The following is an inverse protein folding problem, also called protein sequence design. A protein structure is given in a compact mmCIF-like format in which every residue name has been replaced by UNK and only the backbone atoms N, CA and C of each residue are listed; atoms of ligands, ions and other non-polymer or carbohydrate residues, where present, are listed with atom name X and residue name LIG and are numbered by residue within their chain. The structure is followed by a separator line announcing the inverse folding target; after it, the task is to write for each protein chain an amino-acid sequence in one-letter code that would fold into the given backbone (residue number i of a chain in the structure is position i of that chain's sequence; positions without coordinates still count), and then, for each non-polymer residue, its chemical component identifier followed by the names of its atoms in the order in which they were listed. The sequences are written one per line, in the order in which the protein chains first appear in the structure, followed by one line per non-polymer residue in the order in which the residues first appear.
data_IF_484728190612
#
_entry.id   IF_484728190612
#
_cell.length_a   1.000
_cell.length_b   1.000
_cell.length_c   1.000
_cell.angle_alpha   90.00
_cell.angle_beta   90.00
_cell.angle_gamma   90.00
#
_symmetry.space_group_name_H-M   'P 1'
#
loop_
_entity.id
_entity.type
_entity.pdbx_description
1 polymer ?
#
# COMPACT_ATOMS: atom_id res chain seq x y z
N UNK A 1 3.65 -13.43 -5.61
CA UNK A 1 3.15 -11.82 -6.03
C UNK A 1 1.22 -11.85 -6.38
N UNK A 2 0.98 -12.18 -7.25
CA UNK A 2 -0.84 -12.12 -7.80
C UNK A 2 -1.27 -12.03 -6.52
N UNK A 3 -1.47 -12.63 -5.65
CA UNK A 3 -2.44 -13.09 -4.70
C UNK A 3 -2.77 -11.83 -3.77
N UNK A 4 -1.51 -10.93 -3.57
CA UNK A 4 -1.89 -9.66 -2.53
C UNK A 4 -3.05 -8.95 -3.30
N UNK A 5 -2.24 -8.45 -4.75
CA UNK A 5 -3.04 -7.82 -5.21
C UNK A 5 -4.15 -8.08 -5.83
N UNK A 6 -4.79 -9.50 -5.97
CA UNK A 6 -6.38 -10.06 -5.96
C UNK A 6 -6.87 -9.62 -4.31
N UNK A 7 -6.70 -9.99 -3.32
CA UNK A 7 -7.06 -9.59 -2.01
C UNK A 7 -7.11 -7.77 -1.73
N UNK A 8 -6.37 -7.31 -2.09
CA UNK A 8 -6.18 -5.35 -1.97
C UNK A 8 -7.68 -5.21 -2.97
N UNK A 9 -7.62 -5.97 -4.11
CA UNK A 9 -8.74 -5.61 -4.74
C UNK A 9 -10.30 -6.14 -4.55
N UNK A 10 -9.96 -6.84 -3.37
CA UNK A 10 -11.52 -7.80 -3.13
C UNK A 10 -11.87 -9.13 -3.88
N UNK A 11 -10.79 -9.79 -4.75
CA UNK A 11 -11.02 -11.09 -5.36
C UNK A 11 -10.44 -12.16 -4.70
N UNK A 12 -11.23 -12.06 -3.40
CA UNK A 12 -10.66 -12.95 -2.60
C UNK A 12 -11.09 -14.56 -2.69
N UNK A 13 -10.50 -15.57 -2.27
CA UNK A 13 -10.81 -16.86 -2.67
C UNK A 13 -12.45 -17.08 -2.43
N UNK A 14 -13.07 -17.01 -1.25
CA UNK A 14 -14.67 -16.96 -0.60
C UNK A 14 -15.31 -16.80 -2.44
N UNK A 15 -15.11 -15.75 -2.99
CA UNK A 15 -16.24 -15.86 -4.17
C UNK A 15 -15.82 -16.86 -5.26
N UNK A 16 -14.85 -17.89 -5.32
CA UNK A 16 -14.74 -19.00 -5.82
C UNK A 16 -15.65 -20.39 -5.01
N UNK A 17 -15.83 -20.01 -3.66
CA UNK A 17 -16.64 -21.19 -3.41
C UNK A 17 -17.65 -21.80 -3.72
N UNK A 18 -18.09 -23.24 -3.49
CA UNK A 18 -19.22 -23.88 -3.73
C UNK A 18 -19.75 -24.19 -2.88
N UNK A 19 -20.86 -24.67 -2.13
CA UNK A 19 -21.74 -25.66 -1.65
C UNK A 19 -21.39 -26.61 -1.81
N UNK A 20 -20.94 -27.92 -1.04
CA UNK A 20 -20.65 -29.59 -1.49
C UNK A 20 -21.44 -30.16 -0.23
N UNK A 21 -21.95 -31.15 -0.38
CA UNK A 21 -22.57 -32.01 0.19
C UNK A 21 -21.75 -33.95 -0.12
N UNK A 22 -22.25 -34.42 0.56
CA UNK A 22 -21.33 -36.27 0.34
C UNK A 22 -22.59 -36.62 -0.21
N UNK A 23 -22.69 -36.54 -1.66
CA UNK A 23 -23.66 -37.45 -2.19
C UNK A 23 -23.37 -39.31 -2.80
N UNK A 24 -23.67 -39.87 -3.53
CA UNK A 24 -23.94 -40.74 -3.60
C UNK A 24 -22.41 -41.81 -4.03
N UNK A 25 -22.26 -42.61 -2.78
CA UNK A 25 -20.58 -43.61 -3.06
C UNK A 25 -19.64 -42.73 -2.12
N UNK A 26 -19.54 -41.51 -1.20
CA UNK A 26 -18.84 -40.79 -1.14
C UNK A 26 -18.52 -39.90 -1.27
N UNK A 27 -18.35 -38.96 -2.73
CA UNK A 27 -18.11 -38.31 -3.20
C UNK A 27 -18.30 -37.05 -2.86
N UNK A 28 -17.61 -35.71 -3.28
CA UNK A 28 -18.48 -34.41 -2.69
C UNK A 28 -19.15 -34.19 -4.18
N UNK A 29 -20.12 -33.63 -4.16
CA UNK A 29 -21.25 -32.37 -5.04
C UNK A 29 -21.75 -31.48 -4.65
N UNK A 30 -21.45 -31.17 -6.25
CA UNK A 30 -22.37 -29.06 -5.74
C UNK A 30 -24.23 -29.21 -5.00
N UNK A 31 -23.76 -28.60 -4.31
CA UNK A 31 -25.30 -28.80 -3.96
C UNK A 31 -26.17 -26.78 -4.35
N UNK A 32 -26.74 -27.07 -5.53
CA UNK A 32 -27.14 -25.67 -5.87
C UNK A 32 -28.61 -25.41 -5.01
N UNK A 33 -29.30 -25.96 -4.11
CA UNK A 33 -30.34 -25.58 -3.84
C UNK A 33 -30.70 -25.10 -2.54
N UNK A 34 -29.40 -24.51 -1.63
CA UNK A 34 -28.60 -24.18 -0.55
C UNK A 34 -28.12 -22.97 -0.82
N UNK A 35 -28.05 -21.82 -0.13
CA UNK A 35 -27.54 -20.88 0.38
C UNK A 35 -25.72 -20.39 0.19
N UNK A 36 -25.67 -20.00 -0.82
CA UNK A 36 -23.84 -20.16 -0.70
C UNK A 36 -23.70 -18.44 -1.30
N UNK A 37 -23.44 -18.09 0.36
CA UNK A 37 -23.09 -16.34 0.18
C UNK A 37 -21.76 -16.46 0.05
N UNK A 38 -21.45 -15.09 0.04
CA UNK A 38 -19.54 -15.33 -0.82
C UNK A 38 -19.50 -13.50 -0.11
N UNK A 39 -18.97 -13.32 0.95
CA UNK A 39 -19.39 -12.42 2.22
C UNK A 39 -17.76 -11.47 1.65
N UNK A 40 -17.03 -10.39 1.46
CA UNK A 40 -15.88 -10.06 0.99
C UNK A 40 -15.88 -9.15 2.02
N UNK A 41 -15.45 -9.58 3.73
CA UNK A 41 -15.18 -8.59 4.53
C UNK A 41 -13.46 -8.03 4.01
N UNK A 42 -13.24 -6.86 3.14
CA UNK A 42 -11.67 -6.86 2.95
C UNK A 42 -10.94 -5.95 3.96
N UNK A 43 -10.64 -6.91 5.07
CA UNK A 43 -9.69 -6.12 6.32
C UNK A 43 -8.42 -6.11 5.82
N UNK A 44 -7.77 -6.73 4.95
CA UNK A 44 -6.70 -6.63 4.07
C UNK A 44 -6.29 -5.41 3.53
N UNK A 45 -7.32 -4.94 2.67
CA UNK A 45 -7.00 -4.07 1.90
C UNK A 45 -7.30 -2.47 2.79
N UNK A 46 -7.38 -2.65 4.05
CA UNK A 46 -7.85 -1.54 5.17
C UNK A 46 -6.55 -1.27 5.65
N UNK A 47 -5.90 -2.83 6.27
CA UNK A 47 -4.47 -3.00 6.70
C UNK A 47 -3.60 -2.54 5.36
N UNK A 48 -3.39 -2.63 4.32
CA UNK A 48 -2.55 -2.06 3.05
C UNK A 48 -2.49 -0.85 2.66
N UNK A 49 -3.77 -0.01 3.03
CA UNK A 49 -3.78 1.19 2.93
C UNK A 49 -3.49 1.92 4.06
N UNK A 50 -3.60 1.54 5.64
CA UNK A 50 -3.22 2.21 6.60
C UNK A 50 -1.13 1.88 7.31
N UNK A 51 -1.09 0.86 6.31
CA UNK A 51 0.53 0.93 6.20
C UNK A 51 1.04 1.69 5.41
N UNK A 52 0.45 1.90 4.27
CA UNK A 52 1.27 2.64 2.87
C UNK A 52 0.75 4.31 3.44
N UNK A 53 -0.16 4.40 3.87
CA UNK A 53 -0.24 5.72 4.11
C UNK A 53 0.44 6.34 5.19
N UNK A 54 0.78 5.95 6.40
CA UNK A 54 1.15 5.41 7.73
C UNK A 54 2.33 6.00 7.00
N UNK A 55 3.32 5.34 6.32
CA UNK A 55 5.20 5.33 6.19
C UNK A 55 4.99 6.10 5.22
N UNK A 56 4.15 6.58 3.67
CA UNK A 56 4.06 7.52 2.49
C UNK A 56 3.27 7.86 2.18
N UNK A 57 2.62 8.36 3.53
CA UNK A 57 1.13 9.27 2.82
C UNK A 57 1.82 11.09 2.69
N UNK A 58 3.00 11.08 3.46
CA UNK A 58 3.32 12.20 3.66
C UNK A 58 4.42 12.34 2.79
N UNK A 59 5.09 13.47 2.07
CA UNK A 59 5.78 13.76 1.59
C UNK A 59 6.98 13.69 2.01
N UNK A 60 8.42 12.98 1.70
CA UNK A 60 9.36 13.13 2.06
C UNK A 60 10.36 14.08 1.89
N UNK A 61 10.85 13.90 3.35
CA UNK A 61 11.80 15.73 3.03
C UNK A 61 13.65 15.18 3.01
N UNK A 62 14.08 16.01 1.77
CA UNK A 62 15.12 15.57 1.30
C UNK A 62 15.97 16.90 2.15
N UNK A 63 16.74 16.44 2.42
CA UNK A 63 18.13 17.31 3.42
C UNK A 63 19.51 16.75 2.88
N UNK A 64 20.64 18.23 2.66
CA UNK A 64 21.94 17.78 2.82
C UNK A 64 22.66 19.02 2.94
N UNK A 65 24.14 18.98 2.41
CA UNK A 65 24.69 20.39 2.74
C UNK A 65 24.77 20.77 1.94
N UNK A 66 24.79 20.85 0.59
CA UNK A 66 24.69 21.28 -0.67
C UNK A 66 23.05 21.93 -1.23
N UNK A 67 23.12 23.04 -0.37
CA UNK A 67 21.80 23.50 -0.77
C UNK A 67 20.91 23.86 -1.73
N UNK A 68 21.67 24.22 -3.06
CA UNK A 68 21.41 24.60 -4.60
C UNK A 68 21.05 23.03 -5.02
N UNK A 69 21.97 21.46 -4.94
CA UNK A 69 21.33 20.43 -4.80
C UNK A 69 20.17 19.58 -4.57
N UNK A 70 20.11 20.35 -3.12
CA UNK A 70 18.49 20.04 -2.40
C UNK A 70 17.62 20.59 -2.83
N UNK A 71 17.73 21.49 -3.32
CA UNK A 71 16.82 22.55 -4.02
C UNK A 71 16.11 21.77 -5.15
N UNK A 72 17.17 21.67 -6.00
CA UNK A 72 17.08 20.77 -7.03
C UNK A 72 16.38 19.39 -7.04
N UNK A 73 16.80 18.44 -6.41
CA UNK A 73 16.38 17.05 -6.00
C UNK A 73 15.00 17.68 -5.75
N UNK A 74 14.79 18.79 -4.55
CA UNK A 74 13.25 18.39 -4.29
C UNK A 74 12.08 19.39 -5.24
N UNK A 75 12.48 19.98 -6.38
CA UNK A 75 11.67 20.53 -7.14
C UNK A 75 11.81 19.59 -8.27
N UNK A 76 12.56 19.25 -9.07
CA UNK A 76 12.06 18.26 -10.29
C UNK A 76 12.16 16.87 -10.18
N UNK A 77 13.06 15.94 -8.81
CA UNK A 77 12.60 14.77 -8.68
C UNK A 77 11.68 14.43 -7.73
N UNK A 78 11.76 14.85 -6.27
CA UNK A 78 10.99 14.33 -4.93
C UNK A 78 9.30 15.53 -4.84
N UNK A 79 8.90 15.70 -6.06
CA UNK A 79 7.94 16.84 -6.25
C UNK A 79 6.54 15.61 -5.92
N UNK A 80 5.73 16.66 -5.71
CA UNK A 80 3.97 15.79 -5.42
C UNK A 80 3.43 14.54 -7.12
N UNK A 81 4.36 14.61 -8.04
CA UNK A 81 3.86 13.55 -9.25
C UNK A 81 4.94 12.59 -8.43
N UNK A 82 6.07 12.46 -8.01
CA UNK A 82 6.95 11.45 -7.67
C UNK A 82 6.21 10.52 -6.34
N UNK A 83 5.81 11.64 -5.85
CA UNK A 83 5.12 11.43 -4.22
C UNK A 83 3.72 10.42 -4.58
N UNK A 84 3.24 10.71 -5.77
CA UNK A 84 2.08 9.94 -6.42
C UNK A 84 2.71 8.39 -6.75
N UNK A 85 3.60 8.40 -7.65
CA UNK A 85 4.45 7.17 -8.15
C UNK A 85 4.78 6.51 -6.75
N UNK A 86 5.40 7.04 -5.73
CA UNK A 86 5.91 6.72 -4.79
C UNK A 86 5.17 5.80 -3.59
N UNK A 87 3.57 6.20 -3.19
CA UNK A 87 2.58 5.92 -2.68
C UNK A 87 2.55 4.67 -3.42
N UNK A 88 1.96 4.91 -4.74
CA UNK A 88 1.79 3.57 -5.63
C UNK A 88 2.41 2.50 -5.85
N UNK A 89 3.82 2.62 -5.87
CA UNK A 89 4.97 1.52 -5.57
C UNK A 89 5.01 0.95 -3.95
N UNK A 90 4.29 2.15 -2.97
CA UNK A 90 4.54 1.16 -1.67
C UNK A 90 3.53 0.55 -1.47
N UNK A 91 1.91 0.30 -2.67
CA UNK A 91 1.07 -0.28 -2.40
C UNK A 91 1.67 -2.22 -2.93
N UNK A 92 2.27 -1.76 -4.03
CA UNK A 92 2.77 -2.76 -4.74
C UNK A 92 4.08 -4.14 -3.73
N UNK A 93 4.82 -2.98 -2.89
CA UNK A 93 6.14 -3.49 -2.37
C UNK A 93 5.01 -4.67 -0.89
N UNK A 94 4.15 -3.69 -0.34
CA UNK A 94 3.11 -4.47 0.72
C UNK A 94 2.42 -5.69 -0.25
N UNK A 95 1.71 -5.44 -0.77
CA UNK A 95 0.49 -6.10 -1.75
C UNK A 95 1.63 -8.13 -2.32
N UNK A 96 3.10 -7.32 -2.99
CA UNK A 96 3.98 -7.88 -3.83
C UNK A 96 4.94 -8.78 -3.43
N UNK A 97 5.70 -7.85 -2.17
CA UNK A 97 6.59 -8.18 -1.80
C UNK A 97 8.24 -7.26 -1.94
N UNK A 98 7.71 -6.81 -3.15
CA UNK A 98 8.97 -5.69 -3.51
C UNK A 98 7.95 -5.00 -4.75
N UNK A 99 8.20 -3.43 -5.46
CA UNK A 99 7.69 -2.75 -5.70
C UNK A 99 8.92 -2.51 -7.15
N UNK A 100 8.62 -1.85 -8.15
CA UNK A 100 9.44 -1.73 -9.54
C UNK A 100 9.57 -0.53 -9.56
N UNK A 101 10.70 0.50 -9.70
CA UNK A 101 10.67 2.11 -11.07
C UNK A 101 11.45 2.16 -11.66
N UNK A 102 11.32 2.66 -12.48
CA UNK A 102 12.47 2.25 -14.03
C UNK A 102 12.69 3.66 -14.38
N UNK A 103 13.96 4.60 -14.72
CA UNK A 103 14.00 5.92 -14.78
C UNK A 103 13.68 6.06 -16.56
N UNK A 104 13.45 6.32 -17.08
CA UNK A 104 12.99 7.32 -18.04
C UNK A 104 12.96 8.29 -18.47
N UNK A 105 13.19 9.04 -19.96
CA UNK A 105 13.42 10.07 -20.33
C UNK A 105 12.30 10.36 -21.02
N UNK A 106 11.65 11.64 -20.65
CA UNK A 106 10.54 12.29 -21.58
C UNK A 106 10.98 12.89 -23.19
N UNK A 107 9.92 13.46 -23.43
CA UNK A 107 10.38 14.00 -25.41
C UNK A 107 10.87 15.61 -25.01
N UNK A 108 11.19 15.72 -23.89
CA UNK A 108 12.04 16.93 -24.08
C UNK A 108 13.32 16.59 -22.98
N UNK A 109 14.29 15.28 -22.50
CA UNK A 109 15.04 14.86 -22.53
C UNK A 109 14.80 14.81 -20.88
N UNK A 110 13.95 15.12 -19.88
CA UNK A 110 13.88 14.84 -18.88
C UNK A 110 13.41 13.62 -18.01
N UNK A 111 14.45 12.94 -16.58
CA UNK A 111 14.43 12.18 -15.94
C UNK A 111 13.47 11.88 -15.55
N UNK A 112 12.51 11.11 -15.48
CA UNK A 112 11.73 10.61 -14.47
C UNK A 112 11.50 9.02 -14.28
N UNK A 113 10.91 8.78 -13.13
CA UNK A 113 10.53 7.36 -13.20
C UNK A 113 9.13 6.85 -13.13
N UNK A 114 9.47 6.05 -13.67
CA UNK A 114 8.14 4.96 -13.82
C UNK A 114 7.93 3.77 -13.21
N UNK A 115 6.49 3.65 -12.29
CA UNK A 115 6.27 2.54 -11.67
C UNK A 115 6.24 1.07 -12.51
N UNK A 116 6.75 -0.07 -13.00
CA UNK A 116 5.96 -0.86 -13.55
C UNK A 116 5.56 -2.10 -12.20
N UNK A 117 4.46 -2.76 -12.62
CA UNK A 117 3.46 -3.54 -12.16
C UNK A 117 4.79 -4.59 -11.61
N UNK A 118 4.78 -5.31 -10.28
CA UNK A 118 5.76 -6.13 -10.10
C UNK A 118 5.62 -7.97 -10.65
N UNK A 119 4.38 -8.26 -10.74
CA UNK A 119 4.00 -9.09 -11.42
C UNK A 119 4.17 -9.38 -12.92
N UNK A 120 4.51 -8.42 -13.65
CA UNK A 120 5.13 -8.56 -15.08
C UNK A 120 6.49 -8.58 -14.77
N UNK A 121 7.09 -8.46 -13.97
CA UNK A 121 8.63 -8.35 -13.84
C UNK A 121 9.28 -9.82 -13.25
N UNK A 122 10.24 -9.99 -13.61
CA UNK A 122 11.15 -11.75 -13.46
C UNK A 122 12.43 -11.36 -13.04
N UNK A 123 13.07 -10.92 -11.80
CA UNK A 123 14.45 -10.43 -11.84
C UNK A 123 15.14 -11.74 -11.70
N UNK A 124 16.44 -11.61 -12.50
CA UNK A 124 17.93 -12.25 -12.16
C UNK A 124 18.66 -11.59 -11.29
N UNK A 125 19.09 -11.75 -10.01
CA UNK A 125 19.89 -11.06 -8.99
C UNK A 125 20.79 -12.21 -9.33
N UNK A 126 22.38 -11.25 -9.15
CA UNK A 126 23.79 -11.80 -9.40
C UNK A 126 24.16 -12.36 -7.84
N UNK A 127 23.47 -11.78 -6.73
CA UNK A 127 23.75 -12.38 -5.08
C UNK A 127 22.32 -12.89 -4.43
N UNK A 128 22.71 -13.32 -3.64
CA UNK A 128 21.24 -13.98 -2.72
C UNK A 128 20.81 -13.37 -2.14
N UNK A 129 21.22 -11.69 -1.74
CA UNK A 129 21.06 -10.88 -0.63
C UNK A 129 19.83 -10.33 -1.66
N UNK A 130 19.65 -10.15 -2.98
CA UNK A 130 18.57 -9.35 -3.74
C UNK A 130 19.27 -7.86 -4.14
N UNK A 131 20.74 -7.49 -3.71
CA UNK A 131 21.16 -6.58 -3.98
C UNK A 131 21.68 -5.37 -4.90
N UNK A 132 22.22 -6.92 -6.02
CA UNK A 132 22.35 -6.37 -7.69
C UNK A 132 21.90 -7.34 -8.58
N UNK A 133 21.17 -6.78 -9.69
CA UNK A 133 20.93 -7.00 -10.89
C UNK A 133 21.61 -8.00 -11.52
N UNK A 134 21.27 -9.12 -12.17
CA UNK A 134 21.97 -9.79 -13.27
C UNK A 134 21.35 -9.24 -14.62
N UNK A 135 20.17 -9.63 -14.25
CA UNK A 135 19.22 -8.98 -15.60
C UNK A 135 17.68 -8.57 -14.74
N UNK A 136 16.87 -8.49 -15.80
CA UNK A 136 15.20 -8.23 -15.86
C UNK A 136 14.67 -8.60 -16.91
N UNK A 137 13.70 -9.72 -16.52
CA UNK A 137 12.85 -9.79 -17.75
C UNK A 137 11.12 -9.13 -17.84
N UNK A 138 11.06 -8.57 -18.31
CA UNK A 138 9.70 -7.79 -18.51
C UNK A 138 8.45 -8.67 -19.19
N UNK A 139 7.51 -8.81 -18.96
CA UNK A 139 6.56 -9.86 -19.74
C UNK A 139 5.17 -9.21 -19.52
N UNK A 140 4.65 -8.59 -20.75
CA UNK A 140 3.32 -7.75 -21.20
C UNK A 140 2.34 -7.84 -21.89
N UNK A 141 1.14 -7.84 -22.07
CA UNK A 141 0.39 -8.17 -22.80
C UNK A 141 0.57 -6.72 -23.87
N UNK A 142 0.17 -7.29 -24.99
CA UNK A 142 0.26 -6.06 -26.13
C UNK A 142 -1.20 -5.93 -26.91
N UNK A 143 -1.48 -5.16 -27.43
CA UNK A 143 -2.96 -5.30 -28.31
C UNK A 143 -2.52 -5.31 -29.59
N UNK A 144 -2.48 -5.92 -30.79
CA UNK A 144 -1.72 -5.66 -31.94
C UNK A 144 -3.07 -5.66 -33.07
N UNK A 145 -3.41 -4.96 -33.85
CA UNK A 145 -4.44 -5.13 -34.98
C UNK A 145 -3.39 -5.60 -36.57
N UNK A 146 -3.65 -7.07 -36.63
CA UNK A 146 -3.46 -7.76 -37.94
C UNK A 146 -4.26 -6.73 -38.95
N UNK A 147 -3.81 -6.56 -39.94
CA UNK A 147 -4.16 -5.50 -41.10
C UNK A 147 -5.46 -6.28 -42.31
N UNK A 148 -5.63 -7.43 -42.02
CA UNK A 148 -6.41 -8.38 -42.85
C UNK A 148 -7.82 -8.93 -41.45
N UNK A 149 -7.49 -8.86 -40.20
CA UNK A 149 -8.55 -8.88 -39.28
C UNK A 149 -9.76 -8.01 -38.76
N UNK A 150 -10.70 -8.05 -38.27
CA UNK A 150 -11.63 -7.16 -37.86
C UNK A 150 -11.58 -7.48 -36.08
N UNK A 151 -10.49 -8.38 -35.96
CA UNK A 151 -10.43 -8.58 -34.10
C UNK A 151 -9.06 -8.17 -33.78
N UNK A 152 -9.32 -7.57 -32.54
CA UNK A 152 -7.89 -7.39 -31.69
C UNK A 152 -7.10 -8.32 -31.60
N UNK A 153 -6.13 -8.82 -31.56
CA UNK A 153 -5.27 -10.00 -31.08
C UNK A 153 -3.94 -9.49 -29.93
N UNK A 154 -4.22 -10.00 -28.62
CA UNK A 154 -3.55 -9.47 -27.64
C UNK A 154 -1.90 -10.54 -28.11
N UNK A 155 -0.85 -10.59 -27.99
CA UNK A 155 0.25 -11.36 -27.97
C UNK A 155 1.19 -10.89 -26.50
N UNK A 156 1.51 -11.88 -25.97
CA UNK A 156 2.24 -11.29 -25.06
C UNK A 156 4.21 -10.87 -25.46
N UNK A 157 4.51 -10.06 -24.77
CA UNK A 157 5.85 -9.47 -24.96
C UNK A 157 6.55 -9.79 -23.80
N UNK A 158 7.62 -10.03 -24.52
CA UNK A 158 9.19 -10.55 -23.44
C UNK A 158 9.92 -9.58 -24.14
N UNK A 159 10.51 -8.62 -22.53
CA UNK A 159 11.49 -8.08 -22.57
C UNK A 159 12.87 -8.52 -22.14
N UNK A 160 14.08 -8.69 -22.25
CA UNK A 160 15.06 -9.48 -21.64
C UNK A 160 15.56 -8.21 -21.77
N UNK A 161 16.14 -7.41 -20.36
CA UNK A 161 16.65 -6.25 -19.73
C UNK A 161 18.30 -6.80 -19.01
N UNK A 162 19.56 -6.21 -19.22
CA UNK A 162 20.87 -6.09 -19.24
C UNK A 162 21.76 -5.25 -18.68
N UNK A 163 22.80 -5.42 -18.91
CA UNK A 163 23.56 -4.21 -18.96
C UNK A 163 23.66 -3.89 -20.39
N UNK A 164 23.56 -4.69 -21.49
CA UNK A 164 23.72 -4.14 -23.13
C UNK A 164 22.65 -4.10 -23.18
N UNK A 165 21.50 -4.09 -22.78
CA UNK A 165 20.44 -3.65 -23.15
C UNK A 165 19.42 -4.64 -23.35
N UNK A 166 18.38 -4.14 -24.00
CA UNK A 166 17.13 -4.44 -24.22
C UNK A 166 17.28 -5.62 -25.26
N UNK A 167 16.42 -6.79 -25.35
CA UNK A 167 16.25 -7.75 -26.55
C UNK A 167 14.82 -8.59 -26.39
N UNK A 168 14.24 -8.02 -27.29
CA UNK A 168 12.93 -8.49 -27.35
C UNK A 168 12.43 -9.76 -28.15
N UNK A 169 11.34 -10.26 -27.30
CA UNK A 169 11.09 -11.49 -27.73
C UNK A 169 9.43 -11.56 -27.89
N UNK A 170 8.67 -12.18 -28.72
CA UNK A 170 7.35 -12.71 -28.30
C UNK A 170 7.26 -14.32 -27.88
N UNK A 171 5.95 -13.87 -26.86
CA UNK A 171 5.67 -15.87 -26.44
C UNK A 171 4.91 -16.11 -26.85
N UNK A 172 4.64 -17.52 -27.54
CA UNK A 172 4.12 -18.16 -28.00
C UNK A 172 2.97 -18.94 -27.11
N UNK A 173 1.73 -19.44 -27.60
CA UNK A 173 1.10 -20.05 -26.87
C UNK A 173 1.78 -21.35 -26.15
N UNK A 174 2.43 -21.92 -26.95
CA UNK A 174 3.20 -23.15 -26.88
C UNK A 174 4.01 -22.94 -25.46
N UNK A 175 4.78 -21.58 -25.18
CA UNK A 175 5.62 -21.23 -24.10
C UNK A 175 6.87 -21.42 -24.82
N UNK A 176 6.98 -20.72 -26.13
CA UNK A 176 8.43 -20.77 -26.80
C UNK A 176 8.78 -18.78 -26.88
N UNK A 177 9.97 -18.91 -26.67
CA UNK A 177 10.29 -17.43 -26.67
C UNK A 177 10.88 -17.11 -28.52
N UNK A 178 9.92 -16.31 -29.17
CA UNK A 178 10.82 -15.99 -30.46
C UNK A 178 11.42 -14.24 -30.57
N UNK A 179 12.40 -14.71 -31.31
CA UNK A 179 12.89 -12.88 -30.98
C UNK A 179 12.37 -12.35 -32.13
N UNK A 180 11.98 -11.14 -31.89
CA UNK A 180 10.70 -9.61 -32.63
C UNK A 180 11.78 -8.58 -33.02
N UNK A 181 11.74 -8.13 -33.97
CA UNK A 181 11.90 -6.86 -34.00
C UNK A 181 11.95 -5.87 -33.25
N UNK A 182 12.65 -4.98 -32.58
CA UNK A 182 13.81 -4.35 -33.26
C UNK A 182 14.85 -5.78 -32.97
N UNK A 183 14.65 -6.77 -32.10
CA UNK A 183 15.13 -8.01 -31.72
C UNK A 183 16.44 -7.70 -30.63
N UNK A 184 17.08 -6.05 -30.30
CA UNK A 184 17.62 -5.16 -29.76
C UNK A 184 17.86 -4.21 -29.79
N UNK A 185 17.69 -3.13 -28.61
CA UNK A 185 18.22 -2.13 -28.15
C UNK A 185 18.84 -1.54 -26.99
N UNK A 186 19.76 0.02 -27.07
CA UNK A 186 19.97 0.04 -25.91
C UNK A 186 18.78 0.77 -25.08
N UNK A 187 18.78 0.80 -23.90
CA UNK A 187 18.11 1.51 -23.15
C UNK A 187 17.85 3.25 -23.75
N UNK A 188 18.35 3.80 -24.12
CA UNK A 188 18.21 5.20 -24.37
C UNK A 188 18.84 5.61 -25.51
N UNK A 189 18.22 6.65 -26.19
CA UNK A 189 18.61 7.50 -27.33
C UNK A 189 19.12 8.97 -27.25
N UNK A 190 20.08 9.67 -27.30
CA UNK A 190 19.83 10.94 -27.26
C UNK A 190 20.65 11.77 -29.06
N UNK A 191 19.72 12.77 -28.99
CA UNK A 191 20.18 13.65 -30.38
C UNK A 191 20.13 14.58 -29.99
N UNK A 192 21.75 14.78 -30.29
CA UNK A 192 22.24 16.62 -30.57
C UNK A 192 21.94 17.35 -30.93
N UNK A 193 22.43 18.72 -31.29
CA UNK A 193 22.09 20.43 -31.99
C UNK A 193 22.30 19.53 -33.61
N UNK A 194 23.43 18.76 -33.60
CA UNK A 194 23.81 18.86 -34.89
C UNK A 194 22.98 17.31 -35.62
N UNK A 195 21.38 17.03 -35.24
CA UNK A 195 20.71 15.88 -35.65
C UNK A 195 21.46 14.44 -35.23
N UNK A 196 22.35 14.25 -34.55
CA UNK A 196 23.15 13.15 -34.57
C UNK A 196 22.26 12.42 -33.54
N UNK A 197 21.92 11.54 -33.82
CA UNK A 197 21.17 9.90 -32.61
C UNK A 197 22.51 9.14 -32.07
N UNK A 198 22.72 8.95 -30.68
CA UNK A 198 23.49 8.19 -30.38
C UNK A 198 23.04 7.62 -29.45
N UNK A 199 23.03 6.13 -29.35
CA UNK A 199 22.54 4.95 -27.93
C UNK A 199 22.86 4.60 -27.38
N UNK A 200 22.66 4.79 -25.68
CA UNK A 200 23.66 4.57 -24.67
C UNK A 200 22.51 3.56 -24.04
N UNK A 201 22.97 2.47 -22.98
CA UNK A 201 22.99 2.30 -22.05
C UNK A 201 23.47 2.64 -20.69
N UNK A 202 23.01 2.76 -19.41
CA UNK A 202 23.02 2.45 -17.76
C UNK A 202 24.58 1.73 -17.81
N UNK A 203 24.78 2.44 -16.68
CA UNK A 203 26.38 1.15 -15.95
C UNK A 203 25.82 0.42 -14.92
N UNK A 204 24.84 0.56 -14.63
CA UNK A 204 23.50 -0.24 -13.59
C UNK A 204 22.52 -0.84 -14.34
N UNK A 205 21.67 -1.71 -14.25
CA UNK A 205 20.44 -1.96 -15.03
C UNK A 205 19.51 -1.90 -14.56
N UNK A 206 18.94 -0.21 -15.41
CA UNK A 206 17.38 0.34 -14.69
C UNK A 206 16.14 -0.08 -14.11
N UNK A 207 16.38 -0.46 -12.91
CA UNK A 207 15.22 -1.16 -12.33
C UNK A 207 15.94 -1.21 -10.97
N UNK A 208 14.87 0.09 -10.22
CA UNK A 208 15.28 -0.21 -8.79
C UNK A 208 14.33 -0.80 -8.17
N UNK A 209 15.11 -1.44 -7.21
CA UNK A 209 13.77 -2.44 -6.20
C UNK A 209 13.34 -1.66 -4.99
N UNK A 210 12.17 -1.64 -5.07
CA UNK A 210 11.59 -1.12 -3.28
C UNK A 210 11.39 -2.34 -2.83
N UNK A 211 11.88 -2.83 -2.04
CA UNK A 211 11.60 -3.86 -0.92
C UNK A 211 10.61 -3.79 0.12
N UNK A 212 10.19 -4.71 0.49
CA UNK A 212 9.10 -4.64 2.01
C UNK A 212 9.76 -4.97 2.94
N UNK A 213 10.07 -5.89 2.97
CA UNK A 213 11.38 -6.89 3.81
C UNK A 213 12.48 -7.49 2.90
N UNK A 214 13.28 -7.40 3.93
CA UNK A 214 14.43 -8.29 3.38
C UNK A 214 14.41 -9.65 2.41
N UNK A 215 13.16 -10.20 3.00
CA UNK A 215 12.80 -11.22 2.31
C UNK A 215 11.90 -11.82 1.37
N UNK A 216 11.74 -10.43 0.93
CA UNK A 216 10.67 -9.55 -0.20
C UNK A 216 8.96 -10.71 -0.13
N UNK A 217 8.39 -10.50 1.44
CA UNK A 217 7.41 -11.57 1.61
C UNK A 217 6.07 -10.42 1.62
N UNK A 218 5.20 -10.40 0.69
CA UNK A 218 4.14 -9.68 0.98
C UNK A 218 3.46 -9.59 2.32
N UNK A 219 2.86 -8.65 2.65
CA UNK A 219 1.53 -8.62 3.87
C UNK A 219 0.61 -9.86 3.35
N UNK A 220 0.29 -10.10 2.66
CA UNK A 220 -0.98 -10.99 2.16
C UNK A 220 -0.30 -12.81 2.78
N UNK A 221 1.02 -12.77 2.94
CA UNK A 221 1.38 -14.11 3.79
C UNK A 221 1.54 -14.25 5.39
N UNK A 222 1.04 -12.89 5.61
CA UNK A 222 1.08 -12.97 7.25
C UNK A 222 -0.84 -13.43 7.68
N UNK A 223 -1.56 -12.65 7.03
CA UNK A 223 -2.85 -12.53 7.06
C UNK A 223 -4.04 -13.60 6.33
N UNK A 224 -3.46 -14.20 5.06
CA UNK A 224 -4.44 -14.51 4.41
C UNK A 224 -5.01 -15.30 4.89
N UNK A 225 -4.74 -16.15 5.44
CA UNK A 225 -5.90 -17.40 6.23
C UNK A 225 -6.91 -17.10 7.36
N UNK A 226 -6.16 -15.61 7.88
CA UNK A 226 -7.24 -15.08 8.97
C UNK A 226 -8.47 -14.03 8.09
N UNK A 227 -7.68 -13.73 7.20
CA UNK A 227 -9.03 -13.04 6.26
C UNK A 227 -9.70 -14.22 5.22
N UNK A 228 -9.28 -15.03 5.04
CA UNK A 228 -10.12 -15.92 4.53
C UNK A 228 -10.82 -16.79 5.96
N UNK A 229 -10.58 -16.99 7.00
CA UNK A 229 -12.13 -17.28 8.03
C UNK A 229 -12.46 -16.35 8.24
N UNK A 230 -12.44 -15.11 8.64
CA UNK A 230 -13.28 -13.92 9.05
C UNK A 230 -14.59 -13.83 7.70
N UNK A 231 -13.98 -13.71 6.16
CA UNK A 231 -15.15 -14.39 5.03
C UNK A 231 -15.88 -15.38 5.24
N UNK A 232 -15.51 -16.54 5.17
CA UNK A 232 -15.68 -17.77 5.50
C UNK A 232 -17.23 -17.76 7.06
N UNK A 233 -16.59 -17.58 8.10
CA UNK A 233 -17.47 -17.02 9.07
C UNK A 233 -18.66 -16.55 8.73
N UNK A 234 -18.34 -15.34 8.38
CA UNK A 234 -19.94 -14.17 8.21
C UNK A 234 -20.64 -15.12 6.85
N UNK A 235 -20.05 -15.54 6.16
CA UNK A 235 -20.32 -15.80 4.95
C UNK A 235 -21.04 -17.03 5.29
N UNK A 236 -20.94 -18.25 6.40
CA UNK A 236 -21.40 -19.49 6.83
C UNK A 236 -23.04 -18.96 8.02
N UNK A 237 -22.11 -18.03 8.93
CA UNK A 237 -23.59 -17.26 9.67
C UNK A 237 -24.94 -16.90 8.57
N UNK A 238 -24.48 -16.08 7.83
CA UNK A 238 -25.80 -15.61 7.05
C UNK A 238 -26.55 -16.86 5.78
N UNK A 239 -25.76 -18.13 5.60
CA UNK A 239 -25.92 -18.46 5.22
C UNK A 239 -27.00 -19.59 6.07
N UNK A 240 -26.47 -19.81 7.46
CA UNK A 240 -27.63 -20.39 8.30
C UNK A 240 -28.56 -19.64 8.97
N UNK A 241 -28.42 -18.18 8.46
CA UNK A 241 -29.75 -17.57 8.77
C UNK A 241 -30.68 -17.26 7.52
N UNK A 242 -30.43 -17.57 6.50
CA UNK A 242 -31.19 -17.94 5.02
C UNK A 242 -31.58 -19.45 5.39
N UNK A 243 -31.02 -20.16 5.47
CA UNK A 243 -31.43 -21.67 5.94
C UNK A 243 -32.40 -21.89 7.09
N UNK A 244 -32.93 -20.94 7.52
CA UNK A 244 -33.86 -21.17 8.95
C UNK A 244 -35.34 -21.62 8.63
N UNK A 245 -35.71 -21.68 7.51
CA UNK A 245 -36.79 -22.77 6.85
C UNK A 245 -36.40 -24.08 6.67
N UNK A 246 -35.24 -24.10 7.00
CA UNK A 246 -35.39 -25.76 6.93
C UNK A 246 -33.87 -26.16 8.61
N UNK A 247 -34.17 -24.97 9.40
CA UNK A 247 -33.38 -25.27 10.81
C UNK A 247 -33.85 -26.30 11.69
N UNK A 248 -35.36 -26.56 10.76
CA UNK A 248 -36.14 -27.83 11.90
C UNK A 248 -36.10 -29.04 11.07
N UNK A 249 -34.75 -30.10 10.95
CA UNK A 249 -35.33 -31.18 10.83
C UNK A 249 -36.82 -31.82 11.20
N UNK A 250 -37.67 -32.28 10.48
CA UNK A 250 -39.06 -32.64 10.29
C UNK A 250 -38.92 -34.32 10.73
N UNK A 251 -38.82 -35.07 12.10
CA UNK A 251 -38.92 -36.36 11.34
C UNK A 251 -40.19 -37.11 11.30
N UNK A 252 -40.33 -37.90 10.96
CA UNK A 252 -41.81 -38.34 10.34
C UNK A 252 -42.20 -39.60 11.29
N UNK A 253 -42.54 -40.03 12.25
CA UNK A 253 -43.19 -41.35 12.67
C UNK A 253 -44.43 -41.83 12.15
N UNK A 254 -44.60 -43.00 11.20
CA UNK A 254 -46.24 -43.33 10.85
C UNK A 254 -47.04 -42.54 9.89
N UNK A 255 -46.15 -41.35 8.99
CA UNK A 255 -46.99 -40.70 8.20
C UNK A 255 -47.76 -41.45 6.77
N UNK A 256 -49.01 -40.58 6.78
CA UNK A 256 -49.64 -41.29 6.16
C UNK A 256 -49.28 -40.98 4.42
N UNK A 257 -48.49 -40.17 4.07
CA UNK A 257 -48.47 -39.07 2.45
C UNK A 257 -47.23 -40.34 2.22
N UNK A 258 -47.14 -40.55 0.81
CA UNK A 258 -46.64 -40.89 0.04
C UNK A 258 -45.30 -40.06 -0.33
N UNK A 259 -45.18 -39.18 -0.62
CA UNK A 259 -43.87 -38.09 -1.23
C UNK A 259 -43.33 -37.36 -0.33
N UNK A 260 -41.96 -36.79 0.32
CA UNK A 260 -41.97 -35.66 0.45
C UNK A 260 -42.25 -34.52 0.46
N UNK A 261 -42.34 -34.24 -1.18
CA UNK A 261 -42.66 -32.85 -1.77
C UNK A 261 -44.06 -32.77 -1.40
N UNK A 262 -45.23 -33.18 -1.18
CA UNK A 262 -46.08 -33.32 -0.84
C UNK A 262 -46.56 -32.62 0.63
N UNK A 263 -46.05 -33.99 1.77
CA UNK A 263 -45.72 -33.26 2.60
C UNK A 263 -45.59 -31.69 2.96
N UNK A 264 -43.93 -31.58 2.27
CA UNK A 264 -43.69 -29.50 2.43
C UNK A 264 -44.69 -29.06 2.05
N UNK A 265 -45.65 -28.91 0.33
CA UNK A 265 -46.49 -28.50 -0.07
C UNK A 265 -47.96 -28.12 1.29
N UNK A 266 -48.20 -29.21 1.84
CA UNK A 266 -49.22 -29.53 2.45
C UNK A 266 -48.99 -28.49 4.11
N UNK A 267 -47.50 -28.66 5.27
CA UNK A 267 -47.07 -27.87 5.60
C UNK A 267 -47.40 -26.34 5.32
N UNK A 268 -46.36 -26.06 4.14
CA UNK A 268 -46.73 -24.37 4.09
C UNK A 268 -47.67 -23.91 2.97
N UNK A 269 -49.21 -24.93 2.89
CA UNK A 269 -50.04 -24.43 1.89
C UNK A 269 -51.13 -24.32 3.59
N UNK A 270 -51.10 -25.03 4.21
CA UNK A 270 -52.38 -25.36 5.38
C UNK A 270 -51.82 -25.56 6.70
N UNK A 271 -50.55 -25.18 7.38
CA UNK A 271 -49.89 -25.44 8.35
C UNK A 271 -49.89 -26.36 8.87
N UNK A 272 -50.66 -27.68 8.25
CA UNK A 272 -50.72 -29.18 9.70
C UNK A 272 -50.37 -30.25 8.41
N UNK A 273 -50.74 -31.60 9.23
CA UNK A 273 -50.37 -32.58 8.73
C UNK A 273 -51.18 -33.60 8.79
N UNK A 274 -51.78 -34.95 8.84
CA UNK A 274 -52.44 -35.91 9.11
C UNK A 274 -51.13 -36.78 9.21
N UNK A 275 -51.19 -37.66 10.72
CA UNK A 275 -51.11 -38.50 11.14
C UNK A 275 -51.70 -40.00 11.47
N UNK A 276 -50.90 -40.86 11.29
CA UNK A 276 -51.97 -42.24 11.16
C UNK A 276 -51.23 -43.20 12.41
N UNK A 277 -52.37 -43.68 13.06
CA UNK A 277 -51.40 -44.47 14.15
C UNK A 277 -51.78 -46.21 13.56
N UNK A 278 -50.99 -47.02 13.13
CA UNK A 278 -50.89 -48.15 12.56
C UNK A 278 -49.95 -49.19 13.52
N UNK A 279 -50.25 -50.37 13.90
CA UNK A 279 -49.60 -51.45 14.62
C UNK A 279 -49.38 -50.87 16.36
N UNK A 280 -50.60 -50.62 16.46
CA UNK A 280 -49.85 -50.24 17.93
C UNK A 280 -48.87 -49.11 18.57
N UNK A 281 -48.17 -48.60 17.32
CA UNK A 281 -47.94 -47.34 17.33
C UNK A 281 -47.91 -45.71 16.57
N UNK A 282 -47.84 -45.27 17.91
CA UNK A 282 -48.22 -43.71 17.59
C UNK A 282 -47.84 -42.85 16.36
N UNK A 283 -48.47 -42.64 15.47
CA UNK A 283 -47.91 -41.31 14.66
C UNK A 283 -47.40 -40.16 15.13
N UNK A 284 -46.41 -39.71 14.74
CA UNK A 284 -46.11 -38.52 15.72
C UNK A 284 -45.11 -37.16 14.99
N UNK A 285 -44.68 -36.13 14.49
CA UNK A 285 -44.17 -35.53 13.82
C UNK A 285 -43.32 -34.37 14.97
N UNK A 286 -41.70 -35.23 15.22
CA UNK A 286 -40.60 -34.63 15.96
C UNK A 286 -39.54 -33.62 15.15
N UNK A 287 -39.29 -32.20 15.74
CA UNK A 287 -38.71 -31.42 15.45
C UNK A 287 -37.31 -31.28 15.88
N UNK A 288 -36.50 -31.47 14.95
CA UNK A 288 -34.86 -31.31 15.71
C UNK A 288 -34.61 -30.01 14.90
N UNK A 289 -34.24 -29.39 16.17
CA UNK A 289 -33.64 -27.67 15.56
C UNK A 289 -32.53 -27.62 16.18
N UNK A 290 -31.70 -27.29 15.00
CA UNK A 290 -29.91 -27.10 15.15
C UNK A 290 -29.86 -25.30 15.71
N UNK A 291 -30.00 -24.94 16.83
CA UNK A 291 -29.59 -23.60 17.55
C UNK A 291 -28.40 -22.91 16.44
N UNK A 292 -28.33 -21.88 16.31
CA UNK A 292 -27.74 -21.06 15.72
C UNK A 292 -27.48 -19.97 16.53
N UNK A 293 -26.66 -19.95 17.13
CA UNK A 293 -25.41 -19.29 18.26
C UNK A 293 -25.33 -17.88 18.05
N UNK A 294 -25.45 -17.20 17.95
CA UNK A 294 -24.79 -15.17 17.11
C UNK A 294 -24.09 -15.01 17.72
N UNK A 295 -24.10 -15.11 19.22
CA UNK A 295 -22.97 -14.85 19.91
C UNK A 295 -21.57 -15.57 19.76
N UNK A 296 -21.46 -16.94 19.60
CA UNK A 296 -20.61 -17.64 19.04
C UNK A 296 -19.76 -16.81 17.84
N UNK A 297 -20.41 -16.82 17.48
CA UNK A 297 -20.30 -16.01 15.72
C UNK A 297 -19.67 -14.43 15.89
N UNK A 298 -20.06 -13.96 16.63
CA UNK A 298 -19.80 -12.44 16.85
C UNK A 298 -18.61 -12.90 17.75
N UNK A 299 -18.37 -13.83 18.70
CA UNK A 299 -16.57 -13.47 19.49
C UNK A 299 -15.81 -14.42 18.85
N UNK A 300 -16.20 -15.83 17.75
CA UNK A 300 -15.02 -15.40 16.83
C UNK A 300 -14.51 -14.33 15.97
N UNK A 301 -15.73 -13.89 15.28
CA UNK A 301 -15.10 -12.98 14.40
C UNK A 301 -14.65 -11.63 14.71
N UNK A 302 -14.77 -11.41 16.11
CA UNK A 302 -13.81 -10.30 16.65
C UNK A 302 -12.44 -10.74 17.20
N UNK A 303 -12.22 -12.00 17.68
CA UNK A 303 -11.15 -12.75 18.02
C UNK A 303 -10.38 -12.81 16.86
N UNK A 304 -10.67 -13.31 15.20
CA UNK A 304 -10.22 -13.11 13.99
C UNK A 304 -9.72 -11.90 13.40
N UNK A 305 -10.62 -11.14 13.82
CA UNK A 305 -10.45 -9.31 13.29
C UNK A 305 -9.12 -9.06 14.04
N UNK A 306 -9.31 -9.26 16.14
CA UNK A 306 -7.84 -8.82 16.28
C UNK A 306 -7.07 -9.49 16.23
N UNK A 307 -6.67 -10.43 16.21
CA UNK A 307 -5.25 -11.38 15.23
C UNK A 307 -5.15 -11.16 13.73
N UNK A 308 -6.04 -10.42 13.03
CA UNK A 308 -5.67 -10.17 11.68
C UNK A 308 -5.13 -8.78 11.63
N UNK A 309 -5.54 -8.02 12.54
CA UNK A 309 -5.12 -6.78 12.49
C UNK A 309 -3.18 -6.78 13.43
N UNK A 310 -3.24 -7.29 14.48
CA UNK A 310 -1.95 -7.99 15.33
C UNK A 310 -1.04 -8.39 14.60
N UNK A 311 -1.49 -9.39 13.63
CA UNK A 311 0.00 -10.37 12.70
C UNK A 311 0.32 -9.21 11.59
N UNK A 312 -0.98 -8.64 11.06
CA UNK A 312 -0.64 -7.42 10.10
C UNK A 312 0.56 -6.16 10.41
N UNK A 313 0.69 -6.40 11.92
CA UNK A 313 1.16 -4.80 12.58
C UNK A 313 0.52 -3.73 12.31
N UNK A 314 -0.40 -3.16 12.16
CA UNK A 314 -1.20 -2.39 12.33
C UNK A 314 -1.93 -1.79 13.25
N UNK A 315 -2.83 -1.09 13.99
CA UNK A 315 -3.70 -0.08 14.40
C UNK A 315 -5.26 0.02 14.61
N UNK A 316 -6.19 -0.50 15.37
CA UNK A 316 -7.50 -0.27 15.50
C UNK A 316 -7.66 1.05 16.37
N UNK A 317 -7.82 2.31 15.20
CA UNK A 317 -8.24 3.39 15.46
C UNK A 317 -9.88 3.91 16.30
N UNK A 318 -10.43 2.67 16.35
CA UNK A 318 -12.18 2.58 16.68
C UNK A 318 -11.53 1.82 18.49
N UNK A 319 -10.31 1.39 18.70
CA UNK A 319 -10.41 0.69 20.10
C UNK A 319 -10.75 1.72 21.48
N UNK A 320 -11.52 0.62 22.24
CA UNK A 320 -12.36 1.84 23.52
C UNK A 320 -11.09 2.53 24.28
N UNK A 321 -10.00 1.75 24.13
CA UNK A 321 -8.48 2.71 24.52
C UNK A 321 -8.50 4.07 24.54
N UNK A 322 -8.70 4.39 23.28
CA UNK A 322 -9.17 5.91 22.94
C UNK A 322 -10.01 6.43 23.36
N UNK A 323 -10.89 6.26 24.29
CA UNK A 323 -12.72 6.80 24.76
C UNK A 323 -12.27 7.02 25.83
N UNK A 324 -12.36 8.66 25.84
CA UNK A 324 -12.58 9.49 26.90
C UNK A 324 -11.40 9.69 27.93
N UNK A 325 -10.13 9.19 27.64
CA UNK A 325 -8.95 9.15 28.61
C UNK A 325 -7.65 8.68 28.01
N UNK A 326 -8.00 9.21 26.64
CA UNK A 326 -6.81 8.44 25.47
C UNK A 326 -5.17 8.98 26.23
N UNK A 327 -4.75 8.32 27.28
CA UNK A 327 -3.38 8.65 27.87
C UNK A 327 -2.16 8.66 26.39
N UNK A 328 -1.21 9.44 26.52
CA UNK A 328 0.14 9.24 25.19
C UNK A 328 0.69 7.98 25.28
N UNK A 329 0.98 7.47 26.55
CA UNK A 329 1.18 5.87 26.59
C UNK A 329 0.51 5.09 25.60
N UNK A 330 -0.77 5.43 25.78
CA UNK A 330 -1.99 4.43 25.31
C UNK A 330 -1.71 4.17 23.89
N UNK A 331 -1.37 5.67 23.11
CA UNK A 331 -1.42 6.24 21.89
C UNK A 331 -0.03 5.52 21.47
N UNK A 332 1.03 5.73 21.78
CA UNK A 332 2.33 5.14 21.47
C UNK A 332 2.11 3.62 21.93
N UNK A 333 1.49 3.16 22.91
CA UNK A 333 1.56 1.70 22.58
C UNK A 333 1.11 1.31 21.40
N UNK A 334 -0.12 2.19 21.30
CA UNK A 334 -1.16 1.84 19.83
C UNK A 334 -0.18 1.59 18.38
N UNK A 335 0.23 2.31 18.26
CA UNK A 335 1.25 2.82 16.93
C UNK A 335 2.48 1.97 17.12
N UNK A 336 2.82 1.16 18.50
CA UNK A 336 4.22 0.67 18.26
C UNK A 336 4.06 -0.54 17.44
N UNK A 337 3.40 -1.32 17.00
CA UNK A 337 3.49 -2.04 15.60
C UNK A 337 3.82 -2.00 14.85
N UNK A 338 3.09 -0.81 13.92
CA UNK A 338 2.75 -0.35 12.85
C UNK A 338 4.23 0.89 12.36
N UNK A 339 4.88 1.39 13.93
CA UNK A 339 6.17 1.62 13.74
C UNK A 339 6.96 1.17 13.51
N UNK A 340 7.67 0.00 13.93
CA UNK A 340 8.27 -1.49 14.23
C UNK A 340 8.58 -1.53 12.63
N UNK A 341 6.93 -2.40 12.24
CA UNK A 341 7.28 -2.72 10.94
C UNK A 341 7.76 -1.84 9.53
N UNK A 342 7.07 -0.21 10.16
CA UNK A 342 7.34 0.21 9.07
C UNK A 342 8.84 1.15 9.47
N UNK A 343 9.43 1.24 10.87
CA UNK A 343 11.32 1.31 10.61
C UNK A 343 11.51 0.35 9.53
N UNK A 344 11.53 -1.22 9.39
CA UNK A 344 12.23 -1.77 8.85
C UNK A 344 11.50 -1.96 7.23
N UNK A 345 10.70 -1.48 6.81
CA UNK A 345 10.58 -1.07 5.51
C UNK A 345 11.44 -0.10 5.06
N UNK A 346 11.31 0.89 6.33
CA UNK A 346 12.21 2.76 5.45
C UNK A 346 13.37 1.98 5.41
N UNK A 347 14.13 1.23 6.13
CA UNK A 347 15.41 1.22 5.91
C UNK A 347 15.85 0.62 4.00
N UNK A 348 14.71 -0.72 3.96
CA UNK A 348 14.72 -1.13 2.52
C UNK A 348 14.51 0.35 1.81
N UNK A 349 13.10 1.26 1.71
CA UNK A 349 13.30 2.23 0.96
C UNK A 349 14.41 3.40 0.95
N UNK A 350 15.23 3.51 2.09
CA UNK A 350 15.81 4.37 1.96
C UNK A 350 17.51 3.66 1.28
N UNK A 351 17.68 2.42 0.77
CA UNK A 351 18.54 1.71 -0.13
C UNK A 351 18.30 2.07 -1.40
N UNK A 352 16.83 1.98 -1.67
CA UNK A 352 16.13 1.80 -2.87
C UNK A 352 16.15 3.61 -3.08
N UNK A 353 15.96 4.71 -2.74
CA UNK A 353 15.73 6.09 -2.74
C UNK A 353 17.84 6.48 -3.05
N UNK A 354 18.97 5.72 -2.27
CA UNK A 354 20.17 5.97 -2.71
C UNK A 354 20.56 5.33 -4.33
N UNK A 355 19.92 4.41 -4.89
CA UNK A 355 20.16 3.52 -6.04
C UNK A 355 19.19 4.54 -6.67
N UNK A 356 17.87 5.06 -6.60
CA UNK A 356 17.48 6.05 -7.13
C UNK A 356 18.66 7.52 -7.31
N UNK A 357 18.70 7.82 -6.53
CA UNK A 357 20.00 8.82 -6.18
C UNK A 357 20.97 8.86 -7.45
N UNK A 358 21.46 7.99 -7.83
CA UNK A 358 22.57 7.43 -8.48
C UNK A 358 22.50 7.66 -9.75
N UNK A 359 21.22 7.53 -10.50
CA UNK A 359 20.52 7.59 -11.58
C UNK A 359 19.99 8.98 -11.74
N UNK A 360 20.24 9.67 -10.72
CA UNK A 360 19.70 11.08 -11.14
C UNK A 360 21.25 12.19 -11.00
N UNK A 361 21.80 11.56 -10.42
CA UNK A 361 23.12 11.78 -10.57
C UNK A 361 24.18 12.04 -11.78
N UNK A 362 23.76 10.53 -12.30
CA UNK A 362 24.36 10.58 -13.63
C UNK A 362 23.58 11.35 -14.59
N UNK A 363 22.06 11.48 -14.26
CA UNK A 363 22.15 12.42 -15.53
C UNK A 363 22.47 13.70 -15.06
N UNK A 364 22.29 14.37 -14.01
CA UNK A 364 22.43 15.70 -13.66
C UNK A 364 24.38 15.84 -14.58
N UNK A 365 24.62 15.07 -14.44
CA UNK A 365 26.01 14.60 -14.54
C UNK A 365 26.10 15.12 -16.26
N UNK A 366 25.51 14.11 -16.90
CA UNK A 366 25.34 13.84 -18.18
C UNK A 366 24.97 15.45 -19.18
N UNK A 367 23.86 15.77 -18.54
CA UNK A 367 23.57 17.01 -19.08
C UNK A 367 24.10 18.28 -18.56
N UNK A 368 25.19 18.45 -17.95
CA UNK A 368 25.82 19.15 -17.51
C UNK A 368 25.23 20.62 -16.63
N UNK A 369 24.59 19.92 -15.81
CA UNK A 369 23.70 20.62 -14.86
C UNK A 369 24.61 20.66 -13.02
N UNK A 370 25.78 19.33 -13.46
CA UNK A 370 26.62 19.44 -11.91
C UNK A 370 26.96 17.95 -11.72
N UNK A 371 28.17 17.90 -11.41
CA UNK A 371 28.67 16.40 -10.85
C UNK A 371 28.36 16.88 -9.15
N UNK A 372 27.16 15.89 -9.08
CA UNK A 372 26.53 15.58 -7.52
C UNK A 372 27.32 13.83 -6.64
N UNK A 373 28.02 13.54 -7.38
CA UNK A 373 28.04 12.23 -6.89
C UNK A 373 29.00 12.35 -5.84
N UNK A 374 29.40 12.80 -4.83
CA UNK A 374 30.14 13.29 -3.87
C UNK A 374 29.19 13.65 -2.49
N UNK A 375 27.86 13.88 -3.46
CA UNK A 375 27.44 14.70 -2.27
C UNK A 375 26.02 13.38 -1.40
N UNK A 376 25.83 14.07 0.20
CA UNK A 376 25.18 13.05 1.10
C UNK A 376 24.59 13.65 0.82
N UNK A 377 22.75 12.72 0.79
CA UNK A 377 21.79 13.13 1.00
C UNK A 377 21.16 12.12 1.94
N UNK A 378 20.17 12.78 2.82
CA UNK A 378 19.50 11.67 3.70
C UNK A 378 17.73 12.39 3.17
N UNK A 379 17.21 10.76 3.27
CA UNK A 379 15.71 11.15 2.93
C UNK A 379 15.03 11.09 4.52
N UNK A 380 13.73 11.91 4.85
CA UNK A 380 13.33 12.03 6.20
C UNK A 380 12.29 11.56 5.90
N UNK A 381 11.07 10.10 6.57
CA UNK A 381 9.92 10.23 6.31
C UNK A 381 9.69 10.47 7.48
N UNK A 382 8.23 11.06 7.04
CA UNK A 382 6.97 11.70 7.72
C UNK A 382 6.19 10.84 8.00
N UNK A 383 5.96 10.24 9.22
CA UNK A 383 4.80 8.98 9.99
C UNK A 383 3.82 10.27 10.04
N UNK A 384 2.99 9.04 9.39
CA UNK A 384 0.85 9.98 9.60
C UNK A 384 1.08 9.09 10.77
N UNK A 385 0.50 9.87 11.97
CA UNK A 385 0.40 9.28 13.12
C UNK A 385 -0.21 10.09 13.40
N UNK A 386 -1.72 9.83 14.04
CA UNK A 386 -2.43 10.81 15.21
C UNK A 386 -1.70 11.22 16.18
N UNK A 387 -1.09 12.81 16.41
CA UNK A 387 -0.67 12.43 17.64
C UNK A 387 -1.28 13.82 18.07
N UNK A 388 -1.06 14.19 19.34
CA UNK A 388 -1.53 15.06 20.13
C UNK A 388 -1.04 16.18 19.91
N UNK A 389 -0.52 16.84 18.71
CA UNK A 389 0.60 18.35 18.25
C UNK A 389 0.76 18.60 19.36
N UNK A 390 0.13 19.05 20.44
CA UNK A 390 0.20 20.23 21.69
C UNK A 390 1.97 19.24 22.64
N UNK A 391 1.94 17.89 22.53
CA UNK A 391 2.94 17.39 23.16
C UNK A 391 4.09 17.32 22.23
N UNK A 392 3.59 17.16 20.74
CA UNK A 392 5.49 17.45 20.20
C UNK A 392 5.71 18.59 20.19
N UNK A 393 4.90 19.48 19.94
CA UNK A 393 5.21 21.07 20.27
C UNK A 393 5.61 21.10 22.01
N UNK A 394 5.47 20.91 22.92
CA UNK A 394 6.04 21.04 24.06
C UNK A 394 7.48 20.41 24.20
N UNK A 395 7.96 18.83 23.46
CA UNK A 395 8.82 18.61 23.63
C UNK A 395 9.71 19.12 22.40
N UNK A 396 9.71 19.70 21.40
CA UNK A 396 10.33 20.99 20.65
C UNK A 396 10.46 21.80 21.09
N UNK A 397 10.12 22.32 22.11
CA UNK A 397 10.21 23.61 23.05
C UNK A 397 11.15 23.47 24.60
N UNK A 398 10.95 22.46 24.88
CA UNK A 398 12.30 21.70 25.97
C UNK A 398 13.26 21.35 25.72
N UNK A 399 13.18 20.99 24.12
CA UNK A 399 14.78 20.46 23.25
C UNK A 399 15.68 21.79 22.63
N UNK A 400 14.14 23.21 22.92
CA UNK A 400 15.43 24.30 22.89
C UNK A 400 16.63 24.79 23.36
N UNK A 401 17.93 24.65 22.58
CA UNK A 401 19.39 24.77 23.35
C UNK A 401 19.95 23.05 23.69
N UNK A 402 19.12 22.33 23.87
CA UNK A 402 19.97 20.90 23.85
C UNK A 402 20.41 20.37 22.40
N UNK A 403 19.45 20.57 21.24
CA UNK A 403 19.53 20.51 19.75
C UNK A 403 19.57 21.00 18.95
N UNK A 404 20.14 21.05 18.07
CA UNK A 404 19.86 22.64 17.04
C UNK A 404 18.64 22.99 16.79
N UNK A 405 18.47 24.04 16.34
CA UNK A 405 16.88 24.80 15.66
C UNK A 405 16.86 23.80 14.73
N UNK A 406 17.67 23.52 14.10
CA UNK A 406 17.55 23.12 12.50
C UNK A 406 16.46 21.38 12.74
N UNK A 407 16.88 21.09 13.65
CA UNK A 407 17.16 19.31 14.12
C UNK A 407 15.25 19.55 14.60
N UNK A 408 14.73 20.65 15.25
CA UNK A 408 13.52 20.99 16.20
C UNK A 408 12.19 21.31 15.26
N UNK A 409 12.86 22.17 14.60
CA UNK A 409 12.61 22.38 13.13
C UNK A 409 12.26 21.83 12.05
N UNK A 410 13.25 20.85 11.56
CA UNK A 410 13.14 19.39 10.75
C UNK A 410 11.83 18.63 11.59
N UNK A 411 11.70 18.59 12.98
CA UNK A 411 10.67 17.52 13.87
C UNK A 411 9.60 18.26 14.07
N UNK A 412 9.32 19.23 13.87
CA UNK A 412 8.22 19.92 14.08
C UNK A 412 7.12 19.44 13.49
N UNK A 413 5.90 19.59 13.69
CA UNK A 413 4.41 18.91 13.23
C UNK A 413 3.75 19.76 12.09
N UNK A 414 4.01 21.33 11.81
CA UNK A 414 3.81 22.04 10.96
C UNK A 414 4.67 22.27 9.74
N UNK A 415 5.47 21.87 9.89
CA UNK A 415 6.98 22.09 8.95
C UNK A 415 6.98 21.41 8.34
N UNK A 416 6.46 21.47 6.62
CA UNK A 416 6.36 20.93 5.28
C UNK A 416 7.78 20.92 5.01
N UNK A 417 8.52 21.94 4.91
CA UNK A 417 10.13 22.43 4.35
C UNK A 417 10.49 22.94 5.49
N UNK A 418 11.88 22.29 6.11
CA UNK A 418 12.31 22.95 7.51
C UNK A 418 13.21 23.76 6.75
N UNK A 419 14.16 23.81 6.03
CA UNK A 419 14.88 24.84 5.10
C UNK A 419 14.28 26.13 4.63
N UNK A 420 13.00 26.15 4.26
CA UNK A 420 12.04 27.24 3.97
C UNK A 420 11.44 28.00 5.12
N UNK A 421 11.00 26.95 6.58
CA UNK A 421 10.92 27.51 7.94
C UNK A 421 12.15 28.88 8.61
N UNK A 422 13.50 28.08 8.17
CA UNK A 422 14.26 28.68 8.46
C UNK A 422 14.82 29.70 8.13
N UNK A 423 14.73 29.70 7.07
CA UNK A 423 14.99 31.11 5.86
C UNK A 423 13.17 32.46 6.52
N UNK A 424 12.40 31.72 7.05
CA UNK A 424 11.30 32.27 7.10
C UNK A 424 11.34 32.74 8.93
N UNK A 425 11.91 32.30 9.87
CA UNK A 425 12.50 32.73 11.15
C UNK A 425 13.41 33.80 10.72
N UNK A 426 14.05 33.91 10.03
CA UNK A 426 15.56 34.46 10.16
C UNK A 426 15.13 35.52 9.64
N UNK A 427 14.11 35.84 8.75
CA UNK A 427 13.56 36.96 8.11
C UNK A 427 12.91 37.60 9.10
N UNK A 428 12.06 37.36 10.22
CA UNK A 428 11.54 37.32 10.59
C UNK A 428 12.38 38.25 12.16
N UNK A 429 13.16 37.67 12.38
CA UNK A 429 14.63 38.01 13.02
C UNK A 429 15.16 39.39 13.05
N UNK A 430 15.54 39.45 11.35
CA UNK A 430 15.99 40.55 10.61
C UNK A 430 15.03 41.97 10.78
N UNK A 431 13.59 41.48 10.39
CA UNK A 431 12.73 42.72 10.51
C UNK A 431 12.61 43.28 11.89
N UNK A 432 12.32 42.20 12.82
CA UNK A 432 12.37 42.89 14.42
C UNK A 432 13.34 43.61 14.60
N UNK A 433 14.58 42.94 14.23
CA UNK A 433 16.16 43.90 14.84
C UNK A 433 15.65 45.31 13.81
N UNK A 434 14.88 45.41 12.63
CA UNK A 434 14.83 46.71 11.89
C UNK A 434 14.11 47.68 12.36
N UNK A 435 13.18 46.94 12.99
CA UNK A 435 12.03 47.76 13.60
C UNK A 435 12.45 48.10 15.11
N UNK A 436 13.34 47.50 16.05
CA UNK A 436 14.06 47.81 17.34
C UNK A 436 15.03 48.88 17.12
N UNK A 437 16.05 48.87 15.96
CA UNK A 437 16.84 49.91 15.63
C UNK A 437 15.95 51.04 15.36
N UNK A 438 14.92 51.11 14.51
CA UNK A 438 13.92 52.12 14.22
C UNK A 438 13.59 52.86 15.48
N UNK A 439 13.29 52.01 16.69
CA UNK A 439 12.63 52.77 17.88
C UNK A 439 13.48 53.24 18.61
N UNK A 440 14.80 52.40 19.03
CA UNK A 440 16.28 53.21 19.24
C UNK A 440 16.57 54.74 18.29
N UNK A 441 16.85 54.63 16.60
CA UNK A 441 16.88 55.70 16.62
C UNK A 441 15.82 56.94 16.59
N UNK A 442 14.26 56.60 16.86
CA UNK A 442 13.61 57.77 17.10
C UNK A 442 13.94 58.51 18.80
N UNK A 443 14.28 57.61 19.52
CA UNK A 443 14.68 58.12 20.81
C UNK A 443 16.05 58.62 21.09
N UNK A 444 16.91 59.11 20.35
CA UNK A 444 17.74 59.70 20.20
C UNK A 444 17.62 61.21 19.92
N UNK A 445 16.66 61.28 18.66
CA UNK A 445 16.60 62.55 18.73
C UNK A 445 15.93 63.36 19.29
N UNK A 446 14.82 63.12 20.17
CA UNK A 446 14.71 63.72 20.84
C UNK A 446 15.28 64.10 22.38
N UNK A 447 16.09 63.85 22.66
CA UNK A 447 17.93 64.11 23.84
C UNK A 447 18.01 65.13 23.52
N UNK A 448 18.13 66.04 22.46
CA UNK A 448 18.93 67.18 22.26
C UNK A 448 18.67 68.61 21.72
N UNK A 449 17.40 69.07 22.41
CA UNK A 449 16.70 70.16 22.34
C UNK A 449 15.81 70.79 23.85
N UNK A 450 16.89 70.58 24.97
CA UNK A 450 16.66 71.65 26.08
C UNK A 450 17.80 72.21 27.28
N UNK A 451 18.25 72.59 26.54
CA UNK A 451 19.51 74.00 27.46
C UNK A 451 19.85 74.47 26.59
N UNK A 452 19.15 75.62 26.30
CA UNK A 452 19.86 77.06 25.77
C UNK A 452 18.48 78.55 25.75
N UNK A 453 18.07 79.17 26.93
CA UNK A 453 18.64 80.47 27.13
C UNK A 453 17.35 80.88 28.31
N UNK A 454 18.49 81.73 29.28
CA UNK A 454 17.78 82.50 30.43
C UNK A 454 19.17 83.06 30.55
N UNK A 455 19.39 84.12 30.50
CA UNK A 455 19.95 85.48 30.91
C UNK A 455 20.36 86.60 29.63
N UNK A 456 19.28 87.15 29.58
CA UNK A 456 19.35 88.91 29.96
C UNK A 456 18.03 89.69 29.61
#
# INVERSE_FOLDING_TARGET
MYCGENYYKGKQDILRRKRTAIGEGGKLESVDNLPNNRIVDNQYQKMVDQKNNFLLGNPITVQGDNEEYIKLLQQQYFNAKFCRTLINCGKDLINCGIGWLFPCHNQFGELYFKRIKPYELIPGWKDAEHTELDYMIHIYPVVVYEKNSSEDKVVERVEVCDEGGITYFELTNSGNLIPVAPFHSNYFAMTDCDGVTTEYNWLKIPFIPFKFNAEEIPLIRRIKSLQDAVNAIESNFQNAMEEDVRNTIMVLVNYDGTNLGEFRRNLATYGAVKVNTADGGGGDVRTLQIEVKAENYNAILQILKKALIENAMGYDAKDDRLGGNANELNIQSMYSDIDLDANGTEIQLQAALEEMLWFINAHLYNTNVGDFSNETVDFIFNRNVMINESIIIENCQKSQGVISDETIIAKHPWVDDPQKELERIEEEKQKNIEQYSNVFNDNQDDNTNDNSDGDE
#
